data_IF_750561166467
#
_entry.id   IF_750561166467
#
_cell.length_a   1.000
_cell.length_b   1.000
_cell.length_c   1.000
_cell.angle_alpha   90.00
_cell.angle_beta   90.00
_cell.angle_gamma   90.00
#
_symmetry.space_group_name_H-M   'P 1'
#
loop_
_entity.id
_entity.type
_entity.pdbx_description
1 polymer ?
#
# COMPACT_ATOMS: atom_id res chain seq x y z
N UNK A 1 -9.59 5.34 7.20
CA UNK A 1 -9.76 4.77 6.16
C UNK A 1 -8.39 4.43 5.68
N UNK A 2 -7.92 3.13 5.38
CA UNK A 2 -6.55 2.56 4.51
C UNK A 2 -6.86 2.08 3.69
N UNK A 3 -7.91 2.54 2.74
CA UNK A 3 -8.56 2.08 1.37
C UNK A 3 -7.50 2.36 0.40
N UNK A 4 -6.59 3.59 0.68
CA UNK A 4 -5.25 3.78 -0.11
C UNK A 4 -4.27 2.47 0.05
N UNK A 5 -4.34 1.65 1.13
CA UNK A 5 -2.97 0.98 1.20
C UNK A 5 -3.43 -0.22 0.41
N UNK A 6 -2.65 -1.24 -0.31
CA UNK A 6 -3.29 -2.37 -1.10
C UNK A 6 -3.13 -3.28 -0.54
N UNK A 7 -3.55 -4.26 -0.49
CA UNK A 7 -4.21 -5.68 0.20
C UNK A 7 -2.72 -6.39 -0.39
N UNK A 8 -1.91 -6.71 0.45
CA UNK A 8 -1.02 -7.83 0.09
C UNK A 8 -1.50 -9.50 0.02
N UNK A 9 -2.41 -9.83 0.78
CA UNK A 9 -3.07 -10.74 0.74
C UNK A 9 -3.55 -10.87 -0.98
N UNK A 10 -4.56 -10.13 -0.85
CA UNK A 10 -5.73 -9.70 -1.92
C UNK A 10 -3.98 -10.52 -3.55
N UNK A 11 -3.45 -9.17 -3.37
CA UNK A 11 -2.88 -9.25 -4.37
C UNK A 11 -1.99 -10.89 -4.91
N UNK A 12 -2.14 -11.94 -3.50
CA UNK A 12 -1.34 -13.46 -3.63
C UNK A 12 -2.75 -14.12 -3.78
N UNK A 13 -3.85 -13.59 -4.14
CA UNK A 13 -5.08 -14.52 -3.58
C UNK A 13 -5.86 -15.27 -2.98
N UNK A 14 -5.36 -14.36 -1.40
CA UNK A 14 -5.45 -15.11 -0.17
C UNK A 14 -6.11 -14.52 0.69
N UNK A 15 -7.06 -12.94 -0.08
CA UNK A 15 -7.39 -12.32 1.28
C UNK A 15 -8.93 -12.54 1.15
N UNK A 16 -9.08 -13.47 2.32
CA UNK A 16 -10.38 -13.56 3.26
C UNK A 16 -11.32 -12.76 3.54
N UNK A 17 -10.64 -11.34 3.45
CA UNK A 17 -11.68 -10.57 3.97
C UNK A 17 -12.42 -9.47 2.85
N UNK A 18 -12.35 -10.33 1.72
CA UNK A 18 -13.27 -9.78 0.29
C UNK A 18 -13.24 -8.02 0.51
N UNK A 19 -14.85 -7.41 0.18
CA UNK A 19 -15.12 -6.83 0.49
C UNK A 19 -15.25 -5.44 1.89
N UNK A 20 -15.01 -6.52 2.95
CA UNK A 20 -14.81 -5.49 4.63
C UNK A 20 -13.30 -5.75 4.92
N UNK A 21 -12.29 -5.39 3.49
CA UNK A 21 -10.91 -5.47 4.00
C UNK A 21 -10.45 -3.89 3.93
N UNK A 22 -9.66 -3.54 4.91
CA UNK A 22 -9.63 -2.08 5.06
C UNK A 22 -8.95 -1.34 4.38
N UNK A 23 -8.03 -2.72 3.23
CA UNK A 23 -6.96 -2.16 2.83
C UNK A 23 -7.52 -2.50 1.19
N UNK A 24 -7.23 -1.57 0.02
CA UNK A 24 -7.16 -1.56 -1.20
C UNK A 24 -6.79 -3.44 -2.07
N UNK A 25 -8.39 -3.79 -2.54
CA UNK A 25 -8.40 -5.09 -3.23
C UNK A 25 -8.44 -3.92 -5.42
N UNK A 26 -8.28 -3.07 -4.82
CA UNK A 26 -7.34 -2.84 -6.63
C UNK A 26 -6.25 -3.11 -7.02
N UNK A 27 -6.30 -4.06 -7.85
CA UNK A 27 -4.97 -4.30 -8.90
C UNK A 27 -4.31 -2.94 -9.69
N UNK A 28 -4.95 -2.04 -9.18
CA UNK A 28 -4.11 -0.71 -10.12
C UNK A 28 -2.82 -0.43 -9.58
N UNK A 29 -1.83 -0.54 -10.38
CA UNK A 29 -0.51 -0.07 -10.05
C UNK A 29 -0.15 1.40 -9.96
N UNK A 30 -1.35 2.22 -9.81
CA UNK A 30 -1.37 3.52 -9.71
C UNK A 30 -1.09 3.90 -8.17
N UNK A 31 -1.72 2.87 -7.32
CA UNK A 31 -1.85 2.74 -6.30
C UNK A 31 -0.36 2.27 -5.37
N UNK A 32 0.36 1.50 -6.30
CA UNK A 32 1.88 1.47 -5.66
C UNK A 32 3.12 2.76 -6.27
N UNK A 33 2.25 3.68 -7.07
CA UNK A 33 2.58 5.03 -7.35
C UNK A 33 2.12 6.39 -6.08
N UNK A 34 1.62 5.98 -5.36
CA UNK A 34 0.86 6.82 -4.27
C UNK A 34 1.92 6.94 -3.12
N UNK A 35 2.07 7.88 -2.70
CA UNK A 35 3.29 8.47 -1.63
C UNK A 35 2.93 7.58 -0.52
N UNK A 36 4.18 7.26 0.12
CA UNK A 36 3.89 5.97 1.44
C UNK A 36 4.31 6.93 2.18
N UNK A 37 2.71 7.66 3.24
CA UNK A 37 2.82 8.31 4.17
C UNK A 37 3.96 7.92 5.01
N UNK A 38 3.69 6.71 5.48
CA UNK A 38 4.72 6.32 6.81
C UNK A 38 6.54 6.87 6.15
N UNK A 39 6.57 7.02 5.02
CA UNK A 39 7.93 7.31 4.88
C UNK A 39 8.22 8.40 4.92
N UNK A 40 7.20 9.12 4.38
CA UNK A 40 7.17 11.10 4.33
C UNK A 40 7.01 11.41 6.10
N UNK A 41 6.67 10.31 6.85
CA UNK A 41 6.97 10.51 8.81
C UNK A 41 8.22 9.74 8.50
N UNK A 42 9.72 9.38 8.24
CA UNK A 42 10.33 8.65 8.36
C UNK A 42 10.32 7.50 9.12
N UNK A 43 8.84 6.90 8.77
CA UNK A 43 8.84 5.64 9.84
C UNK A 43 8.55 4.47 8.55
N UNK A 44 8.91 4.30 7.82
CA UNK A 44 8.65 3.45 6.80
C UNK A 44 8.79 1.94 7.07
N UNK A 45 8.38 1.14 7.68
CA UNK A 45 9.21 -0.21 8.07
C UNK A 45 9.61 -1.00 6.74
N UNK A 46 9.09 -1.22 6.18
CA UNK A 46 8.93 -1.68 4.76
C UNK A 46 10.70 -1.60 3.81
N UNK A 47 10.70 -0.49 3.61
CA UNK A 47 11.96 0.35 3.01
C UNK A 47 11.46 0.18 1.69
N UNK A 48 12.75 -0.64 0.73
CA UNK A 48 12.54 -0.68 -0.56
C UNK A 48 11.57 -1.77 -0.76
N UNK A 49 10.77 -2.27 0.01
CA UNK A 49 9.79 -3.58 -0.79
C UNK A 49 8.32 -2.79 -0.15
N UNK A 50 8.44 -1.41 0.34
CA UNK A 50 7.04 -0.92 0.07
C UNK A 50 6.21 -0.89 -0.70
N UNK A 51 5.33 -0.84 -0.78
CA UNK A 51 4.08 -1.22 -1.62
C UNK A 51 4.05 -0.09 -2.17
N UNK A 52 4.37 1.03 -1.67
CA UNK A 52 3.91 2.97 -2.06
C UNK A 52 5.52 3.29 -2.17
N UNK A 53 5.27 4.64 -2.64
CA UNK A 53 6.37 5.26 -3.50
C UNK A 53 6.71 5.48 -2.51
N UNK A 54 8.10 5.84 -2.15
CA UNK A 54 8.89 6.34 -1.50
C UNK A 54 9.58 7.74 -2.06
N UNK A 55 8.76 8.93 -2.09
CA UNK A 55 9.46 9.87 -2.27
C UNK A 55 10.21 10.84 -1.93
N UNK A 56 11.20 11.17 -1.89
CA UNK A 56 11.88 12.21 -1.47
C UNK A 56 11.88 13.66 -2.03
N UNK A 57 11.51 14.53 -1.57
CA UNK A 57 11.25 16.08 -2.04
C UNK A 57 13.22 16.12 -1.99
N UNK A 58 13.67 16.48 -3.00
CA UNK A 58 15.18 17.09 -3.42
C UNK A 58 15.57 18.45 -2.21
#
# INVERSE_FOLDING_TARGET
DLSHVPCKFFRLGGCQAGTACPFSHSLDLTMQQAPCKYFQKGNCKFGSKCALAHILPD
#
